data_IF_640241278628
#
_entry.id   IF_640241278628
#
_cell.length_a   1.000
_cell.length_b   1.000
_cell.length_c   1.000
_cell.angle_alpha   90.00
_cell.angle_beta   90.00
_cell.angle_gamma   90.00
#
_symmetry.space_group_name_H-M   'P 1'
#
loop_
_entity.id
_entity.type
_entity.pdbx_description
1 polymer ?
#
# COMPACT_ATOMS: atom_id res chain seq x y z
N UNK A 1 57.17 -17.47 -14.48
CA UNK A 1 56.00 -18.02 -13.66
C UNK A 1 56.05 -16.89 -12.37
N UNK A 2 55.91 -15.90 -11.44
CA UNK A 2 55.81 -15.46 -10.58
C UNK A 2 55.25 -16.00 -9.40
N UNK A 3 55.91 -16.99 -8.45
CA UNK A 3 55.06 -17.74 -7.52
C UNK A 3 55.19 -16.63 -6.39
N UNK A 4 54.41 -15.74 -6.10
CA UNK A 4 54.22 -14.61 -4.65
C UNK A 4 53.09 -15.01 -3.66
N UNK A 5 53.34 -15.33 -2.81
CA UNK A 5 52.40 -15.14 -1.53
C UNK A 5 51.67 -13.57 -1.35
N UNK A 6 52.44 -12.63 -1.71
CA UNK A 6 51.81 -11.15 -1.54
C UNK A 6 52.44 -10.40 -2.98
N UNK A 7 51.02 -9.99 -3.23
CA UNK A 7 51.70 -8.86 -4.37
C UNK A 7 51.57 -7.48 -2.73
N UNK A 8 53.24 -7.02 -2.82
CA UNK A 8 53.24 -5.81 -1.85
C UNK A 8 54.31 -4.74 -2.43
N UNK A 9 53.37 -3.58 -2.58
CA UNK A 9 54.19 -2.14 -3.23
C UNK A 9 55.39 -2.11 -2.50
N UNK A 10 56.25 -2.03 -3.10
CA UNK A 10 57.82 -1.05 -1.80
C UNK A 10 57.68 -0.09 -1.52
N UNK A 11 57.08 0.70 -2.11
CA UNK A 11 56.33 1.81 -1.13
C UNK A 11 54.99 2.16 -0.58
N UNK A 12 55.26 2.64 0.46
CA UNK A 12 53.73 2.84 1.38
C UNK A 12 52.99 3.36 0.70
N UNK A 13 52.72 4.27 -0.36
CA UNK A 13 52.03 5.00 -0.47
C UNK A 13 51.11 4.92 -1.41
N UNK A 14 51.18 3.61 -2.31
CA UNK A 14 49.75 3.12 -3.30
C UNK A 14 50.60 1.61 -3.58
N UNK A 15 49.60 1.15 -3.21
CA UNK A 15 49.03 -0.40 -3.78
C UNK A 15 48.11 -0.20 -4.42
N UNK A 16 48.95 -0.58 -6.15
CA UNK A 16 47.87 -0.37 -7.74
C UNK A 16 48.30 -1.68 -8.22
N UNK A 17 47.50 -2.71 -8.45
CA UNK A 17 47.45 -3.76 -9.25
C UNK A 17 46.54 -2.95 -10.46
N UNK A 18 47.55 -2.33 -11.16
CA UNK A 18 47.54 -2.04 -12.70
C UNK A 18 47.70 -3.29 -13.29
N UNK A 19 46.23 -3.57 -14.18
CA UNK A 19 45.68 -5.06 -15.39
C UNK A 19 46.01 -3.92 -16.70
N UNK A 20 46.48 -4.48 -17.93
CA UNK A 20 46.58 -4.14 -19.14
C UNK A 20 45.09 -3.97 -19.74
N UNK A 21 44.45 -3.35 -20.46
CA UNK A 21 43.19 -2.86 -21.31
C UNK A 21 42.95 -4.43 -21.21
N UNK A 22 41.76 -4.57 -20.96
CA UNK A 22 40.71 -5.84 -21.97
C UNK A 22 41.33 -7.04 -20.95
N UNK A 23 42.21 -7.21 -19.77
CA UNK A 23 42.45 -8.12 -18.64
C UNK A 23 41.51 -7.74 -17.53
N UNK A 24 40.92 -8.61 -17.20
CA UNK A 24 39.99 -8.79 -15.88
C UNK A 24 41.10 -9.24 -14.51
N UNK A 25 41.04 -8.91 -13.38
CA UNK A 25 41.28 -9.84 -12.20
C UNK A 25 40.48 -11.49 -12.02
N UNK A 26 40.66 -12.36 -12.10
CA UNK A 26 40.17 -13.62 -12.20
C UNK A 26 40.85 -13.98 -10.79
N UNK A 27 39.99 -14.19 -9.80
CA UNK A 27 40.18 -14.88 -8.21
C UNK A 27 38.82 -16.02 -8.42
N UNK A 28 40.09 -17.28 -8.39
CA UNK A 28 39.43 -18.42 -8.08
C UNK A 28 39.68 -18.99 -6.11
N UNK A 29 38.33 -18.49 -5.64
CA UNK A 29 38.05 -18.52 -4.76
C UNK A 29 37.44 -17.54 -3.46
N UNK A 30 37.46 -16.73 -2.73
CA UNK A 30 37.07 -15.80 -2.05
C UNK A 30 37.84 -14.40 -2.07
N UNK A 31 37.40 -13.87 -2.63
CA UNK A 31 37.91 -12.07 -2.60
C UNK A 31 37.30 -11.44 -1.45
N UNK A 32 38.50 -11.14 -0.38
CA UNK A 32 37.79 -9.99 0.63
C UNK A 32 38.24 -8.46 0.63
N UNK A 33 37.29 -7.56 0.56
CA UNK A 33 37.61 -6.13 0.50
C UNK A 33 37.43 -5.89 1.94
N UNK A 34 38.68 -5.17 2.47
CA UNK A 34 38.49 -4.73 4.07
C UNK A 34 37.88 -2.96 3.95
N UNK A 35 37.91 -2.50 3.02
CA UNK A 35 36.86 -1.19 2.31
C UNK A 35 36.28 -1.13 1.62
N UNK A 36 35.18 -0.61 0.80
CA UNK A 36 34.48 0.27 0.02
C UNK A 36 34.90 -0.62 -0.87
N UNK A 37 34.20 -1.26 -1.81
CA UNK A 37 34.50 -1.57 -3.57
C UNK A 37 33.63 -0.33 -4.19
N UNK A 38 34.43 0.30 -4.91
CA UNK A 38 33.49 1.06 -5.54
C UNK A 38 33.70 1.05 -7.04
N UNK A 39 32.54 1.24 -8.22
CA UNK A 39 32.14 0.66 -8.92
C UNK A 39 31.87 2.40 -9.54
N UNK A 40 31.49 2.81 -10.80
CA UNK A 40 31.76 4.23 -11.17
C UNK A 40 29.74 4.16 -12.05
N UNK A 41 29.24 4.99 -12.39
CA UNK A 41 28.33 5.56 -13.38
C UNK A 41 28.49 4.43 -14.30
N UNK A 42 27.35 3.57 -14.69
CA UNK A 42 27.01 2.61 -15.65
C UNK A 42 27.82 1.38 -15.44
N UNK A 43 28.92 1.72 -14.11
CA UNK A 43 29.38 -0.22 -13.86
C UNK A 43 28.16 -0.37 -13.33
N UNK A 44 28.50 -1.65 -13.48
CA UNK A 44 28.15 -2.95 -12.83
C UNK A 44 28.33 -3.78 -11.94
N UNK A 45 27.75 -4.40 -10.68
CA UNK A 45 27.48 -5.77 -10.22
C UNK A 45 26.82 -7.15 -11.11
N UNK A 46 27.27 -7.18 -11.59
CA UNK A 46 26.66 -8.56 -12.32
C UNK A 46 26.71 -9.92 -11.45
N UNK A 47 25.85 -10.83 -10.84
CA UNK A 47 25.62 -11.62 -10.40
C UNK A 47 24.86 -12.63 -11.11
N UNK A 48 25.46 -14.23 -11.29
CA UNK A 48 24.55 -15.43 -11.39
C UNK A 48 25.37 -15.54 -12.61
N UNK A 49 25.56 -16.70 -13.74
CA UNK A 49 26.07 -17.02 -14.87
C UNK A 49 25.45 -16.39 -16.15
N UNK A 50 24.03 -16.07 -15.64
CA UNK A 50 23.74 -15.59 -17.20
C UNK A 50 23.97 -13.62 -16.73
N UNK A 51 24.26 -13.13 -16.07
CA UNK A 51 24.51 -11.75 -14.96
C UNK A 51 23.16 -10.96 -14.95
N UNK A 52 22.02 -11.98 -14.54
CA UNK A 52 20.36 -11.94 -14.52
C UNK A 52 20.53 -10.61 -13.07
N UNK A 53 21.27 -10.53 -12.18
CA UNK A 53 20.90 -9.76 -11.32
C UNK A 53 21.97 -8.36 -11.09
N UNK A 54 21.74 -7.69 -11.42
CA UNK A 54 22.42 -6.18 -11.72
C UNK A 54 22.17 -5.20 -10.24
N UNK A 55 22.96 -4.93 -9.72
CA UNK A 55 23.09 -3.60 -8.73
C UNK A 55 24.10 -2.75 -9.26
N UNK A 56 23.71 -1.19 -9.69
CA UNK A 56 24.26 -0.26 -10.50
C UNK A 56 23.98 1.16 -10.19
N UNK A 57 24.19 2.49 -10.64
CA UNK A 57 24.09 3.81 -10.85
C UNK A 57 24.23 3.97 -12.11
N UNK A 58 23.64 4.73 -12.57
CA UNK A 58 23.56 5.38 -14.01
C UNK A 58 23.52 7.15 -14.18
N UNK A 59 23.95 7.32 -12.98
CA UNK A 59 24.54 9.16 -12.92
C UNK A 59 23.55 9.90 -12.49
N UNK A 60 21.98 8.77 -12.38
CA UNK A 60 20.75 9.77 -11.95
C UNK A 60 20.05 8.98 -10.90
N UNK A 61 20.59 7.33 -11.00
CA UNK A 61 19.34 6.90 -10.34
C UNK A 61 20.11 5.32 -10.00
N UNK A 62 19.99 4.49 -8.63
CA UNK A 62 20.28 3.45 -8.21
C UNK A 62 19.58 2.13 -8.65
N UNK A 63 19.88 1.33 -9.12
CA UNK A 63 19.26 0.06 -9.51
C UNK A 63 19.62 -1.30 -8.92
N UNK A 64 18.67 -1.94 -8.54
CA UNK A 64 18.84 -3.55 -8.14
C UNK A 64 17.70 -4.44 -9.38
N UNK A 65 18.23 -4.64 -9.73
CA UNK A 65 17.51 -5.08 -11.65
C UNK A 65 17.58 -6.40 -11.66
N UNK A 66 16.52 -7.21 -12.01
CA UNK A 66 16.62 -9.00 -12.11
C UNK A 66 16.33 -8.80 -13.74
N UNK A 67 17.22 -8.94 -14.65
CA UNK A 67 17.21 -9.51 -15.77
C UNK A 67 16.64 -10.39 -16.72
N UNK A 68 16.78 -11.46 -15.01
CA UNK A 68 16.18 -12.65 -15.80
C UNK A 68 15.02 -13.56 -16.13
N UNK A 69 14.34 -14.22 -16.06
CA UNK A 69 12.97 -15.18 -15.80
C UNK A 69 12.09 -15.46 -14.47
N UNK A 70 13.56 -15.05 -13.48
CA UNK A 70 13.24 -15.43 -11.91
C UNK A 70 12.22 -14.04 -11.73
N UNK A 71 12.23 -14.29 -10.26
CA UNK A 71 11.43 -13.03 -9.34
C UNK A 71 12.74 -12.50 -8.47
N UNK A 72 12.87 -11.41 -8.28
CA UNK A 72 13.53 -11.03 -7.73
C UNK A 72 12.89 -10.67 -5.71
N UNK A 73 13.57 -11.90 -5.40
CA UNK A 73 13.11 -12.29 -3.52
C UNK A 73 13.88 -11.36 -2.64
N UNK A 74 13.26 -10.54 -2.39
CA UNK A 74 13.83 -9.80 -1.38
C UNK A 74 13.26 -10.06 0.45
N UNK A 75 14.16 -10.85 1.40
CA UNK A 75 13.65 -11.83 2.08
C UNK A 75 14.38 -11.36 3.70
N UNK A 76 13.49 -11.08 4.22
CA UNK A 76 14.09 -10.85 5.97
C UNK A 76 13.52 -10.69 7.23
N UNK A 77 14.20 -11.15 7.80
CA UNK A 77 13.13 -11.28 9.46
C UNK A 77 11.84 -9.49 9.08
N UNK A 78 12.46 -8.53 8.69
CA UNK A 78 11.56 -7.70 8.36
C UNK A 78 11.84 -6.98 6.76
N UNK A 79 10.97 -6.33 6.34
CA UNK A 79 11.50 -5.98 4.63
C UNK A 79 10.80 -4.00 5.07
N UNK A 80 12.00 -3.43 5.01
CA UNK A 80 11.62 -1.72 5.20
C UNK A 80 12.08 -1.07 3.88
N UNK A 81 10.84 -0.58 3.40
CA UNK A 81 11.71 0.61 3.07
C UNK A 81 11.31 1.94 3.62
N UNK A 82 12.49 2.78 3.90
CA UNK A 82 12.39 3.91 4.62
C UNK A 82 13.50 5.23 4.13
N UNK A 83 13.40 6.34 4.54
CA UNK A 83 13.59 7.28 4.16
C UNK A 83 14.93 7.42 4.40
N UNK A 84 16.05 7.56 3.63
CA UNK A 84 17.18 8.02 3.55
C UNK A 84 17.53 8.94 4.85
N UNK A 85 18.77 8.29 6.09
CA UNK A 85 19.29 9.04 6.93
C UNK A 85 18.22 8.87 7.81
N UNK A 86 17.24 8.37 7.91
CA UNK A 86 16.18 8.25 9.14
C UNK A 86 15.87 6.69 9.36
N UNK A 87 15.06 6.74 10.62
CA UNK A 87 14.53 5.57 10.88
C UNK A 87 13.13 5.24 10.59
N UNK A 88 12.83 6.66 9.79
CA UNK A 88 11.28 6.72 9.16
C UNK A 88 11.22 5.63 8.04
N UNK A 89 10.21 4.32 8.63
CA UNK A 89 9.42 3.76 7.40
C UNK A 89 8.36 4.16 6.42
N UNK A 90 8.55 4.04 4.97
CA UNK A 90 7.72 3.91 4.35
C UNK A 90 6.67 2.92 3.94
N UNK A 91 7.35 1.82 4.27
CA UNK A 91 6.78 0.39 4.04
C UNK A 91 7.10 -0.37 5.00
N UNK A 92 6.62 -1.21 5.75
CA UNK A 92 7.43 -2.22 6.58
C UNK A 92 6.11 -3.81 6.43
N UNK A 93 7.23 -4.22 6.06
CA UNK A 93 6.60 -6.04 5.96
C UNK A 93 7.26 -6.83 7.20
N UNK A 94 6.70 -7.38 8.01
CA UNK A 94 6.82 -8.35 9.17
C UNK A 94 6.27 -9.77 9.16
N UNK A 95 7.26 -10.82 8.48
CA UNK A 95 6.43 -11.87 8.41
C UNK A 95 5.54 -12.48 9.35
N UNK A 96 4.50 -13.47 9.02
CA UNK A 96 3.47 -13.97 10.19
C UNK A 96 2.40 -12.64 10.52
N UNK A 97 2.72 -11.39 10.29
CA UNK A 97 1.97 -10.52 10.77
C UNK A 97 1.84 -8.95 10.28
N UNK A 98 1.51 -7.93 10.06
CA UNK A 98 1.22 -7.21 9.25
C UNK A 98 2.17 -6.26 8.34
N UNK A 99 1.11 -6.20 6.85
CA UNK A 99 2.27 -4.70 5.76
C UNK A 99 1.66 -3.68 6.23
N UNK A 100 2.61 -2.89 6.76
CA UNK A 100 2.41 -1.27 6.80
C UNK A 100 2.88 -0.05 5.76
N UNK A 101 2.21 0.62 5.64
CA UNK A 101 2.04 1.79 4.73
C UNK A 101 2.07 3.00 5.55
N UNK A 102 3.16 3.90 5.44
CA UNK A 102 3.31 4.60 6.51
C UNK A 102 2.47 6.34 5.22
N UNK A 103 3.06 7.69 6.03
CA UNK A 103 2.54 8.53 5.83
C UNK A 103 3.39 9.62 6.76
N UNK A 104 4.30 10.31 6.75
CA UNK A 104 4.93 10.81 7.61
C UNK A 104 4.87 10.36 9.24
N UNK A 105 5.73 9.38 8.97
CA UNK A 105 5.32 8.37 10.45
C UNK A 105 3.80 7.58 10.82
N UNK A 106 3.01 7.97 10.37
CA UNK A 106 1.75 7.79 10.67
C UNK A 106 1.19 6.68 9.40
N UNK A 107 0.66 5.33 10.34
CA UNK A 107 0.14 4.12 9.02
C UNK A 107 -0.97 4.48 9.10
N UNK A 108 -1.03 4.52 8.01
CA UNK A 108 -2.66 4.61 6.55
C UNK A 108 -3.04 3.76 6.12
N UNK A 109 -2.42 2.28 5.84
CA UNK A 109 -2.76 1.17 5.59
C UNK A 109 -2.40 0.45 6.16
N UNK A 110 -3.14 -0.91 6.84
CA UNK A 110 -1.70 -2.30 7.19
C UNK A 110 -3.10 -3.30 6.71
N UNK A 111 -2.40 -4.43 6.79
CA UNK A 111 -3.11 -6.04 6.53
C UNK A 111 -3.14 -6.28 7.82
N UNK A 112 -4.79 -7.01 8.00
CA UNK A 112 -4.78 -7.90 9.16
C UNK A 112 -4.93 -9.12 9.12
N UNK A 113 -5.91 -9.85 9.89
CA UNK A 113 -6.13 -11.45 9.71
C UNK A 113 -7.39 -11.41 9.13
N UNK A 114 -8.25 -9.99 9.04
CA UNK A 114 -9.10 -10.18 8.74
C UNK A 114 -10.00 -9.10 7.29
N UNK A 115 -8.88 -8.76 7.21
CA UNK A 115 -8.59 -7.69 6.13
C UNK A 115 -7.57 -6.60 5.69
N UNK A 116 -7.73 -5.52 5.84
CA UNK A 116 -7.01 -4.15 5.51
C UNK A 116 -8.24 -3.07 6.36
N UNK A 117 -6.91 -2.42 7.44
CA UNK A 117 -6.97 -1.15 7.94
C UNK A 117 -7.06 -0.18 7.44
N UNK A 118 -7.54 1.06 7.28
CA UNK A 118 -7.46 2.09 6.49
C UNK A 118 -7.18 3.23 7.40
N UNK A 119 -6.23 4.30 7.79
CA UNK A 119 -6.49 5.26 9.14
C UNK A 119 -6.75 6.78 8.06
N UNK A 120 -8.23 6.50 7.92
CA UNK A 120 -8.64 8.16 7.12
C UNK A 120 -9.05 8.16 6.07
N UNK A 121 -9.59 8.24 5.24
CA UNK A 121 -10.35 8.30 4.38
C UNK A 121 -9.98 7.38 2.75
N UNK A 122 -11.16 6.60 2.47
CA UNK A 122 -10.49 4.98 1.10
C UNK A 122 -11.15 6.08 0.06
N UNK A 123 -10.76 6.73 -1.05
CA UNK A 123 -11.50 7.34 -2.18
C UNK A 123 -11.49 6.03 -3.40
N UNK A 124 -12.74 5.73 -3.80
CA UNK A 124 -12.52 4.51 -4.93
C UNK A 124 -12.99 5.09 -5.82
N UNK A 125 -13.62 4.49 -7.30
CA UNK A 125 -13.95 4.39 -7.93
C UNK A 125 -15.40 3.99 -7.76
N UNK A 126 -15.46 2.38 -7.44
CA UNK A 126 -16.74 1.55 -6.74
C UNK A 126 -16.07 0.58 -5.90
N UNK A 127 -17.17 0.41 -4.92
CA UNK A 127 -16.70 -0.97 -3.65
C UNK A 127 -17.49 -1.46 -4.52
N UNK A 128 -17.58 -2.74 -4.47
CA UNK A 128 -17.66 -4.06 -5.33
C UNK A 128 -18.25 -5.07 -3.93
N UNK A 129 -19.46 -5.86 -3.72
CA UNK A 129 -19.26 -6.73 -2.52
C UNK A 129 -20.85 -6.44 -1.97
N UNK A 130 -20.90 -7.08 -0.42
CA UNK A 130 -21.88 -6.95 0.69
C UNK A 130 -21.76 -5.83 1.47
N UNK A 131 -22.64 -4.52 1.28
CA UNK A 131 -22.65 -3.16 1.93
C UNK A 131 -23.23 -3.30 2.76
N UNK A 132 -23.48 -4.53 3.58
CA UNK A 132 -24.62 -4.42 4.36
C UNK A 132 -23.94 -4.00 6.04
N UNK A 133 -22.88 -4.00 6.50
CA UNK A 133 -22.05 -3.81 7.37
C UNK A 133 -21.57 -2.16 7.33
N UNK A 134 -21.72 -1.51 5.98
CA UNK A 134 -21.50 -0.05 5.98
C UNK A 134 -22.13 0.92 6.57
N UNK A 135 -21.96 1.70 7.68
CA UNK A 135 -22.65 2.43 8.47
C UNK A 135 -22.41 3.90 8.00
N UNK A 136 -23.40 4.94 8.54
CA UNK A 136 -23.12 6.41 8.30
C UNK A 136 -23.07 6.60 6.71
N UNK A 137 -24.26 5.94 5.79
CA UNK A 137 -24.20 6.18 4.70
C UNK A 137 -25.45 7.25 4.42
N UNK A 138 -25.25 7.93 3.25
CA UNK A 138 -26.01 8.73 3.14
C UNK A 138 -27.44 8.01 2.73
N UNK A 139 -28.81 8.83 3.57
CA UNK A 139 -30.10 7.98 3.47
C UNK A 139 -30.50 8.26 2.12
N UNK A 140 -30.14 6.86 1.41
CA UNK A 140 -30.88 6.75 -0.03
C UNK A 140 -32.17 6.19 -0.02
N UNK A 141 -33.29 6.07 -0.53
CA UNK A 141 -34.27 5.72 -0.97
C UNK A 141 -34.09 4.20 -0.80
N UNK A 142 -34.79 3.53 0.52
CA UNK A 142 -34.60 1.82 0.73
C UNK A 142 -35.12 1.81 -0.24
N UNK A 143 -34.50 0.73 -1.02
CA UNK A 143 -34.89 -0.53 -1.57
C UNK A 143 -35.05 -1.55 -1.25
N UNK A 144 -36.05 -2.09 -0.85
CA UNK A 144 -36.38 -3.76 -0.32
C UNK A 144 -36.29 -4.44 -1.45
N UNK A 145 -36.33 -6.11 -1.11
CA UNK A 145 -36.32 -6.99 -1.92
C UNK A 145 -35.16 -7.89 -1.83
N UNK A 146 -35.38 -9.24 -2.08
CA UNK A 146 -34.62 -10.43 -1.94
C UNK A 146 -33.79 -10.12 -3.36
N UNK A 147 -32.36 -10.42 -3.41
CA UNK A 147 -31.41 -10.75 -4.20
C UNK A 147 -31.70 -10.15 -5.67
N UNK A 148 -32.63 -10.22 -6.31
CA UNK A 148 -33.10 -10.40 -7.65
C UNK A 148 -34.31 -9.45 -7.89
N UNK A 149 -34.98 -8.86 -6.70
CA UNK A 149 -35.77 -8.35 -7.19
C UNK A 149 -36.34 -6.68 -6.16
N UNK A 150 -36.00 -5.64 -7.07
CA UNK A 150 -35.78 -4.35 -6.25
C UNK A 150 -36.71 -3.45 -6.63
N UNK A 151 -37.73 -3.97 -6.65
CA UNK A 151 -39.50 -3.04 -7.15
C UNK A 151 -39.53 -2.42 -6.40
N UNK A 152 -39.39 -3.26 -4.57
CA UNK A 152 -39.90 -2.25 -3.75
C UNK A 152 -39.37 -1.61 -2.85
N UNK A 153 -39.78 -0.51 -2.34
CA UNK A 153 -39.33 0.64 -1.53
C UNK A 153 -40.24 0.20 0.10
N UNK A 154 -39.64 -0.68 0.64
CA UNK A 154 -39.85 -0.57 2.15
C UNK A 154 -39.60 0.35 3.03
N UNK A 155 -40.58 0.77 4.06
CA UNK A 155 -39.93 1.74 5.21
C UNK A 155 -40.71 0.78 6.44
N UNK A 156 -40.13 1.72 7.37
CA UNK A 156 -40.98 1.17 8.36
C UNK A 156 -42.51 1.85 8.81
N UNK A 157 -43.25 0.31 9.51
CA UNK A 157 -44.79 1.10 9.73
C UNK A 157 -45.09 2.18 11.11
N UNK A 158 -43.76 2.05 11.78
CA UNK A 158 -43.97 3.15 12.71
C UNK A 158 -42.93 3.84 12.98
N UNK A 159 -43.31 5.20 13.73
CA UNK A 159 -42.46 6.47 13.67
C UNK A 159 -42.47 6.19 15.55
N UNK A 160 -41.19 5.71 15.81
CA UNK A 160 -40.78 5.91 17.27
C UNK A 160 -39.85 6.50 17.75
N UNK A 161 -39.13 7.63 16.70
CA UNK A 161 -38.29 8.72 17.50
C UNK A 161 -38.84 10.28 16.74
N UNK A 162 -38.80 11.18 17.13
CA UNK A 162 -39.13 12.29 16.80
C UNK A 162 -37.96 12.55 15.34
N UNK A 163 -39.07 13.35 14.29
CA UNK A 163 -38.27 13.40 13.03
C UNK A 163 -38.79 14.72 12.52
N UNK A 164 -37.96 15.64 11.85
CA UNK A 164 -38.03 17.01 11.13
C UNK A 164 -37.87 16.43 9.96
N UNK A 165 -38.49 16.61 8.49
CA UNK A 165 -38.54 16.65 7.37
C UNK A 165 -37.42 17.59 7.10
N UNK A 166 -36.66 17.39 6.26
CA UNK A 166 -35.21 18.91 5.92
C UNK A 166 -36.25 20.03 5.16
N UNK A 167 -35.72 20.90 5.43
CA UNK A 167 -36.69 22.42 5.41
C UNK A 167 -36.35 22.59 3.65
N UNK A 168 -35.93 21.95 3.15
CA UNK A 168 -35.93 22.29 1.38
C UNK A 168 -36.26 20.71 0.80
N UNK A 169 -37.29 19.95 1.82
CA UNK A 169 -37.24 18.76 0.70
C UNK A 169 -38.49 17.79 1.27
N UNK A 170 -39.43 17.29 -0.19
CA UNK A 170 -40.61 16.58 0.59
C UNK A 170 -40.40 15.12 0.77
N UNK A 171 -40.74 14.58 1.56
CA UNK A 171 -40.89 13.25 2.06
C UNK A 171 -42.11 12.23 1.41
N UNK A 172 -41.90 11.14 1.39
CA UNK A 172 -43.01 10.09 0.74
C UNK A 172 -42.38 8.53 1.96
N UNK A 173 -43.91 8.06 1.94
CA UNK A 173 -43.94 6.89 3.05
C UNK A 173 -45.11 5.93 2.32
N UNK A 174 -44.88 4.26 2.11
CA UNK A 174 -45.38 3.79 2.13
C UNK A 174 -46.52 3.24 3.45
N UNK A 175 -48.27 3.65 3.64
CA UNK A 175 -48.86 3.84 4.01
C UNK A 175 -49.40 2.24 4.35
N UNK A 176 -50.31 2.11 5.31
CA UNK A 176 -50.03 2.93 6.68
C UNK A 176 -49.27 2.96 7.65
N UNK A 177 -48.99 4.43 8.51
CA UNK A 177 -48.07 4.53 9.31
C UNK A 177 -48.46 5.02 10.60
N UNK A 178 -48.04 4.64 11.21
CA UNK A 178 -48.40 5.00 13.03
C UNK A 178 -47.36 5.41 13.98
N UNK A 179 -47.74 6.82 13.90
CA UNK A 179 -47.06 7.30 14.89
C UNK A 179 -46.86 7.15 16.78
N UNK A 180 -45.83 6.67 17.40
CA UNK A 180 -46.30 6.28 18.74
C UNK A 180 -46.40 7.44 19.84
N UNK A 181 -47.33 7.20 20.89
CA UNK A 181 -47.58 8.29 21.64
C UNK A 181 -46.19 9.26 22.16
N UNK A 182 -46.05 10.14 22.08
CA UNK A 182 -45.63 11.11 22.38
C UNK A 182 -44.24 11.53 21.49
N UNK A 183 -44.37 10.81 20.24
CA UNK A 183 -43.51 11.30 19.42
C UNK A 183 -44.22 12.70 18.40
N UNK A 184 -43.01 13.60 17.50
CA UNK A 184 -43.93 14.17 16.33
C UNK A 184 -42.90 13.95 15.24
N UNK A 185 -43.96 14.04 14.20
CA UNK A 185 -43.18 14.05 12.46
C UNK A 185 -43.34 15.75 12.27
N UNK A 186 -42.46 16.65 12.28
CA UNK A 186 -42.42 18.10 11.91
C UNK A 186 -42.29 18.12 10.40
N UNK A 187 -43.32 18.40 10.00
CA UNK A 187 -43.27 19.24 8.37
C UNK A 187 -43.11 20.83 8.20
N UNK A 188 -41.84 21.50 7.74
CA UNK A 188 -41.95 22.55 7.86
C UNK A 188 -42.47 23.14 6.42
N UNK A 189 -42.97 24.64 6.68
CA UNK A 189 -43.17 25.77 5.63
C UNK A 189 -42.74 25.30 4.43
N UNK A 190 -43.50 24.87 3.32
CA UNK A 190 -43.37 24.63 1.81
C UNK A 190 -42.74 23.37 1.99
N UNK A 191 -42.91 22.29 2.55
CA UNK A 191 -42.71 21.26 2.79
C UNK A 191 -43.72 20.13 2.72
N UNK A 192 -44.05 19.11 1.64
CA UNK A 192 -45.29 17.97 1.78
C UNK A 192 -44.43 16.38 2.80
N UNK A 193 -45.26 16.10 3.69
CA UNK A 193 -45.27 14.58 3.33
C UNK A 193 -46.34 13.64 2.92
N UNK A 194 -46.42 12.95 1.93
CA UNK A 194 -47.12 12.57 1.34
C UNK A 194 -47.01 10.68 1.76
N UNK A 195 -48.08 9.93 2.46
CA UNK A 195 -48.61 8.62 2.53
C UNK A 195 -49.35 8.14 1.38
N UNK A 196 -48.85 7.27 0.46
CA UNK A 196 -49.66 6.23 -0.44
C UNK A 196 -49.55 5.24 0.16
#
# INVERSE_FOLDING_TARGET
>A
TLKTHNLQSPDASSVNIAMTPNAGIVVTGIATFNNNVKLLDDDKLLLGTGEDLQIYMNGSASFIDDVGSGDLSIRGSNVILGKPGSTEAMLKAVPDAEVNLYFNGINRLKTTNTGVFITGICTATSFSGDGSNLTNLPPSAPVGGSASNKVFFENDKVVSVNYQITSTKNAMTAGPVTINSGIGVTVPSGCAWTIV
#
